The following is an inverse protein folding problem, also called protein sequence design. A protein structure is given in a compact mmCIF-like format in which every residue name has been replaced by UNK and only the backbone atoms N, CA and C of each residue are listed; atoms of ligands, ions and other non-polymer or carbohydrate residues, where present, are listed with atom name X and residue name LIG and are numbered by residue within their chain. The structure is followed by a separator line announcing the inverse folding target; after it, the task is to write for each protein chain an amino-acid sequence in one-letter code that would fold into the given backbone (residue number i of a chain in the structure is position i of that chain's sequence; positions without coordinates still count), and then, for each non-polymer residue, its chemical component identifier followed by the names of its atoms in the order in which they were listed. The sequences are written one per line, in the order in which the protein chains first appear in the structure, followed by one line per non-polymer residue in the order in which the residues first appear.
data_IF_839586309247
#
_entry.id   IF_839586309247
#
_cell.length_a   1.000
_cell.length_b   1.000
_cell.length_c   1.000
_cell.angle_alpha   90.00
_cell.angle_beta   90.00
_cell.angle_gamma   90.00
#
_symmetry.space_group_name_H-M   'P 1'
#
loop_
_entity.id
_entity.type
_entity.pdbx_description
1 polymer ?
#
# COMPACT_ATOMS: atom_id res chain seq x y z
N UNK A 1 -31.97 -20.44 14.63
CA UNK A 1 -30.97 -21.09 14.35
C UNK A 1 -31.04 -20.80 12.77
N UNK A 2 -29.73 -20.12 13.07
CA UNK A 2 -28.74 -18.97 12.22
C UNK A 2 -27.95 -20.14 11.37
N UNK A 3 -27.66 -20.33 10.12
CA UNK A 3 -26.93 -21.00 9.04
C UNK A 3 -27.51 -20.77 7.80
N UNK A 4 -26.30 -20.11 6.92
CA UNK A 4 -26.55 -20.06 5.71
C UNK A 4 -26.33 -18.18 5.27
N UNK A 5 -25.35 -17.63 5.40
CA UNK A 5 -24.60 -16.83 4.44
C UNK A 5 -23.33 -17.08 4.37
N UNK A 6 -22.84 -18.15 3.77
CA UNK A 6 -21.36 -18.06 3.26
C UNK A 6 -21.52 -17.83 1.58
N UNK A 7 -21.72 -16.98 1.10
CA UNK A 7 -21.79 -16.13 0.28
C UNK A 7 -20.30 -16.55 -0.40
N UNK A 8 -19.67 -17.15 -1.20
CA UNK A 8 -18.56 -17.57 -1.78
C UNK A 8 -18.86 -17.15 -3.08
N UNK A 9 -18.35 -15.38 -3.76
CA UNK A 9 -18.86 -15.27 -5.22
C UNK A 9 -17.91 -16.05 -5.95
N UNK A 10 -19.04 -16.40 -7.18
CA UNK A 10 -17.55 -17.06 -8.14
C UNK A 10 -16.63 -15.82 -8.89
N UNK A 11 -15.24 -16.74 -8.66
CA UNK A 11 -14.12 -15.23 -9.32
C UNK A 11 -13.64 -16.13 -10.73
N UNK A 12 -15.10 -15.77 -11.60
CA UNK A 12 -14.44 -15.83 -13.30
C UNK A 12 -13.60 -14.86 -13.38
N UNK A 13 -12.43 -15.35 -12.96
CA UNK A 13 -11.47 -15.56 -13.86
C UNK A 13 -11.32 -16.27 -15.44
N UNK A 14 -11.39 -15.31 -16.17
CA UNK A 14 -11.00 -16.20 -17.55
C UNK A 14 -10.23 -17.45 -18.20
N UNK A 15 -10.61 -18.18 -17.86
CA UNK A 15 -10.07 -19.32 -18.19
C UNK A 15 -8.55 -19.36 -18.63
N UNK A 16 -7.74 -19.47 -17.55
CA UNK A 16 -6.07 -20.07 -18.41
C UNK A 16 -6.05 -21.98 -18.08
N UNK A 17 -6.09 -22.69 -19.20
CA UNK A 17 -6.60 -23.70 -19.39
C UNK A 17 -5.41 -24.49 -18.44
N UNK A 18 -6.00 -25.28 -17.04
CA UNK A 18 -4.71 -26.18 -17.13
C UNK A 18 -4.71 -27.23 -17.78
N UNK A 19 -2.85 -27.27 -18.17
CA UNK A 19 -2.77 -27.88 -19.27
C UNK A 19 -0.87 -27.81 -19.17
N UNK A 20 0.08 -28.66 -18.35
CA UNK A 20 1.32 -28.57 -17.92
C UNK A 20 1.99 -27.57 -17.10
N UNK A 21 2.64 -27.90 -16.36
CA UNK A 21 3.46 -27.13 -15.63
C UNK A 21 4.85 -26.80 -17.19
N UNK A 22 4.44 -25.62 -17.94
CA UNK A 22 5.48 -24.98 -18.45
C UNK A 22 6.58 -24.35 -16.70
N UNK A 23 7.61 -25.31 -17.11
CA UNK A 23 8.95 -24.84 -16.22
C UNK A 23 9.21 -23.93 -16.76
N UNK A 24 8.99 -22.77 -16.39
CA UNK A 24 9.21 -21.55 -16.08
C UNK A 24 10.53 -21.40 -16.37
N UNK A 25 12.00 -21.04 -17.07
CA UNK A 25 13.38 -21.62 -16.27
C UNK A 25 13.40 -20.42 -15.64
N UNK A 26 13.98 -21.05 -14.26
CA UNK A 26 14.11 -20.12 -13.66
C UNK A 26 16.02 -19.74 -13.62
N UNK A 27 16.05 -18.28 -13.61
CA UNK A 27 17.28 -18.03 -13.51
C UNK A 27 18.22 -18.50 -12.51
N UNK A 28 19.43 -18.33 -12.59
CA UNK A 28 19.95 -18.65 -11.63
C UNK A 28 20.16 -18.16 -10.19
N UNK A 29 19.67 -18.60 -9.26
CA UNK A 29 19.40 -18.07 -7.85
C UNK A 29 18.49 -17.02 -8.12
N UNK A 30 16.97 -17.36 -8.54
CA UNK A 30 15.98 -16.93 -8.82
C UNK A 30 14.75 -16.92 -7.20
N UNK A 31 14.56 -15.78 -6.73
CA UNK A 31 13.34 -16.37 -5.75
C UNK A 31 12.29 -15.22 -6.16
N UNK A 32 11.53 -16.00 -6.72
CA UNK A 32 9.95 -15.17 -7.85
C UNK A 32 9.23 -15.40 -6.76
N UNK A 33 8.25 -14.41 -6.11
CA UNK A 33 7.24 -14.25 -5.61
C UNK A 33 5.81 -13.59 -6.02
N UNK A 34 4.07 -14.26 -6.12
CA UNK A 34 3.39 -13.15 -6.46
C UNK A 34 2.24 -13.90 -5.50
N UNK A 35 0.98 -13.50 -5.60
CA UNK A 35 -0.02 -13.54 -4.97
C UNK A 35 -0.87 -14.58 -6.24
N UNK A 36 -0.96 -15.92 -5.70
CA UNK A 36 -1.45 -16.48 -6.43
C UNK A 36 -3.10 -16.50 -6.75
N UNK A 37 -3.86 -16.30 -5.36
CA UNK A 37 -5.20 -16.21 -4.83
C UNK A 37 -5.28 -15.07 -3.49
N UNK A 38 -6.14 -14.35 -3.50
CA UNK A 38 -6.81 -13.72 -2.26
C UNK A 38 -8.30 -13.80 -2.55
N UNK A 39 -8.21 -14.32 -0.49
CA UNK A 39 -9.83 -14.28 -0.31
C UNK A 39 -10.02 -12.92 0.92
N UNK A 40 -11.00 -12.46 0.61
CA UNK A 40 -11.82 -11.48 1.33
C UNK A 40 -12.77 -12.35 2.33
N UNK A 41 -12.86 -12.28 3.44
CA UNK A 41 -13.37 -12.20 4.60
C UNK A 41 -13.92 -11.31 5.30
N UNK A 42 -15.07 -11.33 6.49
CA UNK A 42 -16.08 -9.86 6.87
C UNK A 42 -15.01 -9.06 7.57
N UNK A 43 -13.91 -9.51 7.99
CA UNK A 43 -13.17 -8.28 8.34
C UNK A 43 -11.33 -8.27 7.95
N UNK A 44 -11.03 -8.92 7.22
CA UNK A 44 -9.58 -9.71 7.05
C UNK A 44 -9.71 -10.22 5.58
N UNK A 45 -8.49 -9.71 4.87
CA UNK A 45 -8.10 -10.26 3.94
C UNK A 45 -6.76 -11.26 3.99
N UNK A 46 -7.37 -12.35 3.59
CA UNK A 46 -6.09 -13.47 3.02
C UNK A 46 -5.53 -13.30 1.70
N UNK A 47 -3.91 -13.57 1.77
CA UNK A 47 -3.33 -13.65 0.61
C UNK A 47 -2.79 -15.01 0.45
N UNK A 48 -2.75 -15.73 -0.60
CA UNK A 48 -2.50 -16.67 -0.90
C UNK A 48 -0.88 -16.72 -1.64
N UNK A 49 0.45 -16.35 -0.79
CA UNK A 49 1.71 -15.90 -1.44
C UNK A 49 2.29 -17.37 -2.03
N UNK A 50 2.56 -17.07 -3.62
CA UNK A 50 2.93 -18.46 -4.16
C UNK A 50 4.82 -17.71 -3.83
N UNK A 51 5.46 -18.89 -4.12
CA UNK A 51 6.45 -18.75 -4.20
C UNK A 51 7.64 -19.98 -4.85
N UNK A 52 8.02 -19.41 -5.81
CA UNK A 52 8.62 -20.39 -7.06
C UNK A 52 10.38 -19.60 -6.42
N UNK A 53 11.17 -21.09 -5.83
CA UNK A 53 12.76 -20.79 -6.30
C UNK A 53 13.77 -21.89 -6.45
N UNK A 54 14.98 -21.37 -6.51
CA UNK A 54 16.05 -22.28 -7.08
C UNK A 54 16.81 -22.02 -5.75
N UNK A 55 16.56 -21.30 -4.78
CA UNK A 55 17.84 -20.91 -3.82
C UNK A 55 17.65 -21.93 -2.78
N UNK A 56 18.97 -22.77 -2.24
CA UNK A 56 19.18 -23.67 -1.95
C UNK A 56 18.89 -23.68 -0.21
N UNK A 57 18.38 -22.61 0.12
CA UNK A 57 18.05 -21.88 1.71
C UNK A 57 16.91 -22.45 1.69
N UNK A 58 16.01 -22.82 0.65
CA UNK A 58 14.45 -23.27 0.95
C UNK A 58 14.23 -24.87 1.01
N UNK A 59 13.31 -24.98 1.71
CA UNK A 59 13.00 -26.32 2.01
C UNK A 59 11.98 -26.94 0.95
N UNK A 60 11.48 -26.22 -0.04
CA UNK A 60 10.68 -26.55 -0.92
C UNK A 60 10.86 -25.56 -2.01
N UNK A 61 10.76 -25.34 -3.61
CA UNK A 61 11.15 -24.77 -4.38
C UNK A 61 10.19 -24.37 -5.23
N UNK A 62 8.51 -24.74 -4.77
CA UNK A 62 7.10 -24.67 -5.64
C UNK A 62 6.51 -24.59 -4.18
N UNK A 63 5.68 -24.14 -3.46
CA UNK A 63 5.09 -23.77 -2.40
C UNK A 63 4.04 -22.15 -2.47
N UNK A 64 3.25 -22.45 -1.17
CA UNK A 64 2.52 -21.28 -1.34
C UNK A 64 2.08 -21.38 0.68
N UNK A 65 1.88 -20.37 0.46
CA UNK A 65 1.01 -19.60 2.41
C UNK A 65 0.30 -18.73 2.44
N UNK A 66 -0.51 -18.98 3.48
CA UNK A 66 -1.67 -18.00 3.68
C UNK A 66 -1.33 -17.01 4.48
N UNK A 67 -1.23 -15.89 4.27
CA UNK A 67 -1.18 -14.62 4.93
C UNK A 67 -2.16 -13.35 4.75
N UNK A 68 -1.85 -12.47 5.94
CA UNK A 68 -3.29 -11.51 6.52
C UNK A 68 -2.14 -10.43 6.31
N UNK A 69 -3.00 -8.94 6.04
CA UNK A 69 -2.66 -7.76 6.02
C UNK A 69 -1.44 -7.68 7.26
N UNK A 70 -1.54 -7.48 8.42
CA UNK A 70 -0.85 -7.74 9.24
C UNK A 70 0.26 -8.17 9.50
N UNK A 71 0.15 -9.77 8.76
CA UNK A 71 1.93 -10.05 8.70
C UNK A 71 2.56 -9.37 7.86
N UNK A 72 1.76 -8.46 6.86
CA UNK A 72 3.08 -7.58 6.12
C UNK A 72 3.73 -6.96 6.54
N UNK A 73 2.61 -6.62 7.67
CA UNK A 73 2.86 -5.12 8.54
C UNK A 73 3.61 -4.90 9.25
N UNK A 74 3.95 -6.83 9.94
CA UNK A 74 5.00 -7.66 10.85
C UNK A 74 6.11 -7.26 9.94
N UNK A 75 6.71 -8.22 8.88
CA UNK A 75 7.47 -8.05 8.18
C UNK A 75 7.88 -6.55 7.95
N UNK A 76 7.65 -6.00 7.39
CA UNK A 76 7.81 -4.36 7.23
C UNK A 76 8.26 -3.86 8.56
N UNK A 77 8.49 -3.63 9.65
CA UNK A 77 8.57 -3.68 10.83
C UNK A 77 10.03 -4.21 10.72
N UNK A 78 9.86 -5.08 10.71
CA UNK A 78 11.41 -6.08 11.21
C UNK A 78 12.26 -5.66 10.68
N UNK A 79 11.95 -5.44 9.09
CA UNK A 79 12.91 -4.48 8.41
C UNK A 79 13.23 -3.38 9.37
N UNK A 80 12.15 -2.51 8.90
CA UNK A 80 12.33 -1.00 9.68
C UNK A 80 13.23 -0.83 10.88
N UNK A 81 12.92 -2.02 11.79
CA UNK A 81 14.00 -1.81 12.97
C UNK A 81 15.16 -2.22 13.16
N UNK A 82 15.37 -2.65 12.05
CA UNK A 82 16.37 -3.80 12.21
C UNK A 82 17.91 -2.76 11.67
N UNK A 83 18.71 -1.92 12.90
CA UNK A 83 20.01 -1.65 12.33
C UNK A 83 20.55 -1.72 10.93
N UNK A 84 21.05 -3.21 10.80
CA UNK A 84 21.89 -3.69 9.36
C UNK A 84 21.05 -3.28 8.14
N UNK A 85 19.87 -2.88 8.32
CA UNK A 85 18.82 -2.53 7.46
C UNK A 85 19.12 -0.77 7.15
N UNK A 86 19.07 -0.03 8.38
CA UNK A 86 19.37 1.40 7.97
C UNK A 86 19.57 2.08 7.05
N UNK A 87 20.74 1.35 6.14
CA UNK A 87 21.60 1.88 5.27
C UNK A 87 20.49 1.74 3.90
N UNK A 88 19.09 0.84 3.68
CA UNK A 88 19.08 0.53 2.85
C UNK A 88 17.49 0.87 2.76
N UNK A 89 16.83 1.41 1.32
CA UNK A 89 15.59 1.86 1.32
C UNK A 89 14.25 0.82 1.58
N UNK A 90 13.52 0.81 2.44
CA UNK A 90 12.81 -0.52 2.75
C UNK A 90 11.27 -0.19 2.26
N UNK A 91 11.06 -1.16 1.33
CA UNK A 91 9.70 -0.84 0.25
C UNK A 91 8.50 -0.05 1.35
N UNK A 92 7.81 0.35 0.89
CA UNK A 92 6.99 0.73 1.40
C UNK A 92 5.81 0.02 1.91
N UNK A 93 5.17 0.25 3.12
CA UNK A 93 4.52 -1.51 3.52
C UNK A 93 2.64 -1.14 2.66
N UNK A 94 2.10 -2.46 2.38
CA UNK A 94 0.96 -2.57 1.87
C UNK A 94 -0.16 -1.50 2.48
N UNK A 95 -0.96 -0.67 1.71
CA UNK A 95 -1.84 0.26 2.52
C UNK A 95 -3.05 -1.29 3.47
N UNK A 96 -3.69 -0.75 3.87
CA UNK A 96 -4.57 -1.41 4.67
C UNK A 96 -5.80 -1.25 3.67
N UNK A 97 -6.03 -2.76 3.19
CA UNK A 97 -7.67 -3.07 2.59
C UNK A 97 -8.91 -2.05 3.14
N UNK A 98 -9.41 -1.27 2.63
CA UNK A 98 -10.96 -0.52 3.08
C UNK A 98 -11.79 -1.45 2.01
N UNK A 99 -12.90 -1.78 2.99
CA UNK A 99 -13.92 -2.16 2.32
C UNK A 99 -15.00 -1.62 2.36
N UNK A 100 -14.93 -0.83 3.88
CA UNK A 100 -16.29 -1.01 4.72
C UNK A 100 -17.20 -0.40 3.77
N UNK A 101 -17.18 0.89 3.22
CA UNK A 101 -18.03 1.45 2.47
C UNK A 101 -18.35 0.04 1.22
N UNK A 102 -17.97 -0.43 0.44
CA UNK A 102 -18.53 -1.62 -0.41
C UNK A 102 -19.22 -2.45 0.03
N UNK A 103 -18.65 -2.81 1.50
CA UNK A 103 -19.54 -3.76 2.26
C UNK A 103 -21.27 -3.14 2.61
N UNK A 104 -20.85 -1.91 2.88
CA UNK A 104 -22.45 -1.26 3.53
C UNK A 104 -23.24 -0.79 2.43
N UNK A 105 -22.80 -0.52 1.08
CA UNK A 105 -23.22 -0.27 -0.13
C UNK A 105 -24.26 -2.03 -0.32
N UNK A 106 -23.37 -3.17 -0.43
CA UNK A 106 -23.51 -4.66 -1.26
C UNK A 106 -24.67 -5.09 -0.12
N UNK A 107 -24.52 -4.61 1.55
CA UNK A 107 -25.48 -4.82 2.36
C UNK A 107 -26.81 -4.07 2.57
N UNK A 108 -26.97 -2.88 2.32
CA UNK A 108 -27.50 -1.84 2.09
C UNK A 108 -28.59 -2.25 0.79
N UNK A 109 -28.37 -2.97 -0.05
CA UNK A 109 -28.66 -3.28 -1.77
C UNK A 109 -29.61 -3.97 -1.34
N UNK A 110 -28.93 -5.46 -0.33
CA UNK A 110 -29.54 -6.53 -0.27
C UNK A 110 -31.05 -6.23 0.76
N UNK A 111 -30.95 -5.64 1.41
CA UNK A 111 -31.94 -5.13 2.32
C UNK A 111 -33.20 -4.52 1.52
N UNK A 112 -32.75 -3.98 0.47
CA UNK A 112 -33.58 -3.07 -0.16
C UNK A 112 -34.41 -3.97 -1.35
N UNK A 113 -33.88 -5.39 -1.31
CA UNK A 113 -34.41 -6.24 -2.77
C UNK A 113 -35.83 -6.36 -2.84
N UNK A 114 -36.67 -6.35 -1.71
CA UNK A 114 -38.03 -6.32 -2.22
C UNK A 114 -38.62 -4.70 -2.89
N UNK A 115 -38.23 -3.47 -2.80
CA UNK A 115 -38.71 -2.55 -3.38
C UNK A 115 -38.08 -1.93 -4.65
N UNK A 116 -37.81 -2.45 -5.30
CA UNK A 116 -36.95 -2.41 -7.09
C UNK A 116 -37.20 -3.65 -7.53
N UNK A 117 -37.32 -3.57 -8.73
CA UNK A 117 -37.53 -4.28 -9.94
C UNK A 117 -36.24 -5.62 -10.05
N UNK A 118 -36.65 -6.99 -10.39
CA UNK A 118 -35.29 -7.72 -10.37
C UNK A 118 -33.94 -7.13 -11.28
N UNK A 119 -34.81 -6.97 -12.50
CA UNK A 119 -33.40 -5.89 -13.26
C UNK A 119 -32.42 -5.23 -12.64
N UNK A 120 -33.53 -4.05 -12.37
CA UNK A 120 -32.50 -2.87 -11.24
C UNK A 120 -31.54 -3.68 -10.33
N UNK A 121 -32.49 -4.25 -9.45
CA UNK A 121 -31.36 -4.98 -8.28
C UNK A 121 -30.21 -6.11 -8.69
N UNK A 122 -30.07 -6.59 -9.99
CA UNK A 122 -28.98 -7.28 -10.68
C UNK A 122 -28.31 -5.96 -11.29
N UNK A 123 -28.81 -5.16 -11.70
CA UNK A 123 -27.53 -3.87 -12.31
C UNK A 123 -26.89 -3.34 -11.18
N UNK A 124 -27.78 -3.06 -10.08
CA UNK A 124 -27.29 -2.45 -9.11
C UNK A 124 -25.87 -2.84 -8.30
N UNK A 125 -26.53 -4.32 -8.05
CA UNK A 125 -25.18 -5.66 -7.23
C UNK A 125 -23.82 -5.48 -7.86
N UNK A 126 -24.61 -5.74 -9.63
CA UNK A 126 -23.07 -5.91 -10.66
C UNK A 126 -22.50 -4.78 -10.46
N UNK A 127 -22.67 -3.81 -10.59
CA UNK A 127 -22.00 -2.17 -10.50
C UNK A 127 -21.21 -2.18 -8.59
N UNK A 128 -21.99 -2.36 -8.08
CA UNK A 128 -21.23 -2.60 -6.68
C UNK A 128 -19.65 -3.44 -6.20
N UNK A 129 -20.54 -4.86 -7.27
CA UNK A 129 -19.70 -6.02 -7.29
C UNK A 129 -18.43 -5.78 -7.83
N UNK A 130 -18.21 -4.92 -9.08
CA UNK A 130 -17.52 -4.18 -9.99
C UNK A 130 -16.57 -3.33 -9.10
N UNK A 131 -17.21 -2.18 -8.34
CA UNK A 131 -16.72 -1.35 -7.65
C UNK A 131 -15.67 -1.92 -6.48
N UNK A 132 -16.23 -3.40 -6.12
CA UNK A 132 -15.35 -4.15 -4.86
C UNK A 132 -14.10 -4.67 -5.43
N UNK A 133 -14.35 -5.39 -6.71
CA UNK A 133 -13.61 -5.87 -7.17
C UNK A 133 -12.24 -4.90 -7.65
N UNK A 134 -12.56 -4.07 -8.29
CA UNK A 134 -11.04 -2.70 -8.32
C UNK A 134 -10.97 -2.65 -7.17
N UNK A 135 -11.20 -2.22 -6.04
CA UNK A 135 -10.69 -2.17 -4.57
C UNK A 135 -9.64 -3.38 -4.55
N UNK A 136 -10.45 -4.49 -4.56
CA UNK A 136 -9.86 -5.60 -4.32
C UNK A 136 -8.56 -6.13 -4.90
N UNK A 137 -8.46 -5.96 -6.26
CA UNK A 137 -7.50 -6.58 -7.19
C UNK A 137 -6.21 -5.20 -7.06
N UNK A 138 -6.64 -3.86 -6.71
CA UNK A 138 -5.75 -2.77 -5.82
C UNK A 138 -5.29 -3.48 -4.95
N UNK A 139 -5.48 -4.02 -3.79
CA UNK A 139 -5.01 -4.31 -2.65
C UNK A 139 -4.23 -5.54 -2.74
N UNK A 140 -4.84 -6.39 -4.00
CA UNK A 140 -3.73 -7.25 -3.79
C UNK A 140 -2.26 -7.15 -5.06
N UNK A 141 -2.36 -6.07 -5.80
CA UNK A 141 -1.49 -6.18 -6.15
C UNK A 141 -0.15 -5.17 -5.59
N UNK A 142 -0.91 -4.36 -4.65
CA UNK A 142 -0.29 -3.41 -3.46
C UNK A 142 0.70 -4.47 -2.93
N UNK A 143 0.07 -5.54 -2.35
CA UNK A 143 0.90 -6.23 -1.62
C UNK A 143 1.47 -7.51 -2.24
N UNK A 144 1.26 -7.94 -3.50
CA UNK A 144 2.39 -8.31 -4.25
C UNK A 144 3.77 -7.70 -4.92
N UNK A 145 3.29 -6.06 -4.74
CA UNK A 145 4.43 -5.43 -5.15
C UNK A 145 5.40 -4.97 -4.11
N UNK A 146 5.00 -5.37 -2.79
CA UNK A 146 5.71 -5.27 -1.70
C UNK A 146 6.91 -6.24 -1.92
N UNK A 147 6.17 -7.88 -1.76
CA UNK A 147 7.05 -9.21 -1.59
C UNK A 147 7.34 -8.88 -2.80
N UNK A 148 7.38 -8.75 -3.82
CA UNK A 148 8.28 -8.79 -5.54
C UNK A 148 9.58 -7.90 -4.90
N UNK A 149 9.08 -6.63 -4.61
CA UNK A 149 10.51 -5.90 -4.56
C UNK A 149 11.29 -6.42 -3.23
N UNK A 150 10.50 -7.29 -2.33
CA UNK A 150 12.08 -7.73 -0.93
C UNK A 150 12.59 -8.93 -1.89
N UNK A 151 11.80 -9.72 -2.68
CA UNK A 151 12.77 -10.90 -3.21
C UNK A 151 13.13 -10.45 -4.13
N UNK A 152 13.79 -9.07 -5.36
CA UNK A 152 14.40 -8.93 -6.11
C UNK A 152 15.37 -8.39 -5.11
N UNK A 153 15.49 -7.45 -4.20
CA UNK A 153 16.20 -7.04 -3.74
C UNK A 153 17.30 -7.84 -3.18
N UNK A 154 18.81 -7.85 -3.14
CA UNK A 154 20.07 -8.72 -3.39
C UNK A 154 20.17 -8.87 -1.95
N UNK A 155 19.99 -7.82 -1.08
CA UNK A 155 20.07 -8.59 0.89
C UNK A 155 18.67 -8.98 1.20
N UNK A 156 17.68 -8.12 1.05
CA UNK A 156 16.28 -8.18 1.35
C UNK A 156 15.88 -10.01 1.50
N UNK A 157 16.07 -10.06 -0.01
CA UNK A 157 15.67 -11.90 -0.14
C UNK A 157 16.53 -13.03 0.88
N UNK A 158 17.11 -12.14 1.41
CA UNK A 158 18.08 -13.47 2.51
C UNK A 158 17.59 -12.76 3.71
N UNK A 159 17.25 -12.90 3.98
CA UNK A 159 16.29 -11.87 5.56
C UNK A 159 15.83 -13.51 6.08
N UNK A 160 15.73 -13.79 7.12
CA UNK A 160 15.38 -15.06 7.78
C UNK A 160 13.88 -14.57 8.16
N UNK A 161 13.66 -13.38 8.28
CA UNK A 161 11.78 -13.18 8.69
C UNK A 161 11.30 -13.35 7.48
N UNK A 162 12.03 -13.08 6.21
CA UNK A 162 11.25 -12.83 4.88
C UNK A 162 11.18 -14.23 4.37
N UNK A 163 12.28 -15.12 4.59
CA UNK A 163 11.68 -16.44 4.42
C UNK A 163 11.13 -17.37 5.23
N UNK A 164 10.93 -16.99 6.41
CA UNK A 164 9.40 -17.08 8.08
C UNK A 164 8.67 -16.94 7.58
N UNK A 165 7.99 -15.49 6.42
CA UNK A 165 6.93 -15.19 6.41
C UNK A 165 6.43 -15.99 4.85
N UNK A 166 7.66 -16.20 4.03
CA UNK A 166 7.44 -17.10 2.80
C UNK A 166 7.04 -18.99 3.11
N UNK A 167 7.92 -19.34 4.41
CA UNK A 167 7.76 -20.76 4.56
C UNK A 167 6.72 -21.28 5.28
N UNK A 168 6.51 -20.60 6.23
CA UNK A 168 5.70 -20.80 7.18
C UNK A 168 4.49 -21.51 7.32
N UNK A 169 3.71 -22.70 7.57
CA UNK A 169 2.64 -22.99 6.43
C UNK A 169 1.64 -22.64 7.32
N UNK A 170 2.02 -22.57 8.81
CA UNK A 170 0.93 -21.75 9.67
C UNK A 170 0.98 -20.00 10.00
N UNK A 171 -0.62 -19.86 10.63
CA UNK A 171 -0.82 -18.36 10.98
C UNK A 171 0.93 -17.89 12.04
N UNK A 172 1.41 -17.08 11.24
CA UNK A 172 2.67 -16.51 11.84
C UNK A 172 2.16 -16.21 13.97
N UNK A 173 1.16 -16.10 14.33
CA UNK A 173 0.79 -15.13 15.58
C UNK A 173 0.78 -13.80 15.58
N UNK A 174 0.97 -13.49 14.56
CA UNK A 174 0.98 -11.80 14.66
C UNK A 174 -0.28 -11.19 15.22
N UNK A 175 0.27 -10.83 16.81
CA UNK A 175 -0.97 -10.17 17.45
C UNK A 175 -0.82 -8.58 17.08
N UNK A 176 -1.98 -8.15 16.81
CA UNK A 176 -2.34 -7.23 15.86
C UNK A 176 -2.18 -6.02 17.10
N UNK A 177 -1.43 -4.79 16.56
CA UNK A 177 -0.94 -4.14 17.96
C UNK A 177 -2.07 -3.27 18.56
N UNK A 178 -1.96 -3.50 19.65
CA UNK A 178 -3.42 -2.83 20.75
C UNK A 178 -3.26 -1.52 20.80
N UNK A 179 -4.50 -0.95 20.64
CA UNK A 179 -4.44 0.40 20.64
C UNK A 179 -3.41 1.42 22.19
N UNK A 180 -2.89 0.93 22.78
CA UNK A 180 -1.38 1.26 23.44
C UNK A 180 -0.47 1.68 22.49
N UNK A 181 0.06 0.43 21.80
CA UNK A 181 1.12 0.06 21.15
C UNK A 181 0.99 1.21 19.75
N UNK A 182 0.00 1.48 19.07
CA UNK A 182 -0.48 2.23 18.14
C UNK A 182 -0.28 3.62 18.72
N UNK A 183 -0.52 4.06 19.96
CA UNK A 183 -0.52 5.17 20.41
C UNK A 183 1.39 5.18 20.62
N UNK A 184 1.93 4.73 21.03
CA UNK A 184 3.34 4.59 20.88
C UNK A 184 3.82 4.97 19.72
N UNK A 185 3.62 4.44 18.30
CA UNK A 185 3.41 4.51 17.21
C UNK A 185 3.73 5.69 16.46
N UNK A 186 2.24 6.28 17.51
CA UNK A 186 2.16 8.04 17.24
C UNK A 186 3.09 8.65 17.88
N UNK A 187 3.50 8.63 19.02
CA UNK A 187 4.68 8.81 19.50
C UNK A 187 6.14 9.21 19.51
N UNK A 188 6.22 7.47 18.67
CA UNK A 188 7.43 7.51 18.12
C UNK A 188 7.79 8.50 16.88
N UNK A 189 6.63 8.28 15.95
CA UNK A 189 6.53 9.59 14.88
C UNK A 189 6.58 10.64 15.03
N UNK A 190 5.79 11.55 16.45
CA UNK A 190 6.41 12.43 16.89
C UNK A 190 7.30 12.75 17.01
N UNK A 191 8.45 12.13 18.03
CA UNK A 191 9.51 12.08 18.46
C UNK A 191 10.18 12.22 17.17
N UNK A 192 10.21 11.24 16.15
CA UNK A 192 10.89 11.20 15.13
C UNK A 192 10.93 12.59 14.03
N UNK A 193 9.66 13.08 14.24
CA UNK A 193 9.62 14.10 13.24
C UNK A 193 10.23 15.81 13.89
N UNK A 194 10.56 15.16 15.23
CA UNK A 194 10.79 16.10 16.42
C UNK A 194 12.49 16.26 16.33
N UNK A 195 12.63 15.15 16.51
CA UNK A 195 14.52 14.51 16.18
C UNK A 195 14.76 14.66 14.79
N UNK A 196 14.15 14.56 13.76
CA UNK A 196 14.19 15.05 12.50
C UNK A 196 15.12 16.41 11.77
N UNK A 197 14.03 17.16 12.93
CA UNK A 197 13.84 18.56 12.45
C UNK A 197 15.08 18.83 13.43
N UNK A 198 15.53 18.60 14.28
CA UNK A 198 16.67 19.19 15.51
C UNK A 198 18.34 18.47 14.48
N UNK A 199 17.83 17.05 14.27
CA UNK A 199 18.83 16.05 13.34
C UNK A 199 19.62 17.43 12.22
N UNK A 200 18.21 17.64 11.66
CA UNK A 200 18.54 18.42 10.59
C UNK A 200 19.39 20.00 10.59
N UNK A 201 18.66 20.51 11.89
CA UNK A 201 19.72 21.76 12.21
C UNK A 201 21.11 21.59 12.72
N UNK A 202 21.11 20.28 13.30
CA UNK A 202 22.28 20.29 14.21
C UNK A 202 23.54 19.16 13.52
N UNK A 203 23.26 18.70 12.88
CA UNK A 203 23.76 17.62 11.88
C UNK A 203 24.09 18.07 10.41
N UNK A 204 24.94 17.84 9.95
CA UNK A 204 25.08 17.65 8.48
C UNK A 204 25.67 16.30 8.11
N UNK A 205 25.47 16.15 6.77
CA UNK A 205 26.19 15.25 6.50
C UNK A 205 27.53 15.66 5.77
N UNK A 206 28.55 14.46 6.22
CA UNK A 206 30.20 14.60 6.06
C UNK A 206 30.22 14.50 4.56
N UNK A 207 29.24 14.06 3.71
CA UNK A 207 29.22 13.59 2.20
C UNK A 207 28.26 14.22 1.44
N UNK A 208 29.26 15.55 0.40
CA UNK A 208 28.31 16.06 -0.38
C UNK A 208 27.33 15.48 -1.33
N UNK A 209 27.45 14.31 -1.37
CA UNK A 209 26.47 13.47 -2.34
C UNK A 209 25.12 13.53 -1.54
N UNK A 210 24.90 12.90 -0.52
CA UNK A 210 23.93 12.89 0.49
C UNK A 210 23.08 14.03 0.61
N UNK A 211 24.13 15.19 0.89
CA UNK A 211 23.14 16.66 0.97
C UNK A 211 22.16 16.77 -0.41
N UNK A 212 22.96 16.57 -1.59
CA UNK A 212 22.31 17.03 -3.00
C UNK A 212 21.14 15.96 -3.36
N UNK A 213 21.40 14.43 -2.73
CA UNK A 213 20.16 13.75 -3.08
C UNK A 213 19.02 14.03 -2.21
N UNK A 214 19.06 14.58 -1.08
CA UNK A 214 18.14 15.14 0.21
C UNK A 214 17.60 16.06 -0.32
N UNK A 215 18.15 17.61 -1.26
CA UNK A 215 17.92 18.55 -1.65
C UNK A 215 16.31 17.73 -2.67
N UNK A 216 17.29 16.93 -3.68
CA UNK A 216 16.57 16.49 -4.83
C UNK A 216 15.50 15.85 -4.28
N UNK A 217 15.38 14.60 -3.50
CA UNK A 217 14.55 13.85 -2.98
C UNK A 217 13.47 15.14 -2.15
N UNK A 218 13.86 15.75 -1.72
CA UNK A 218 12.50 17.08 -1.01
C UNK A 218 11.69 18.07 -2.16
N UNK A 219 12.57 17.95 -3.24
CA UNK A 219 12.24 18.56 -4.17
C UNK A 219 10.86 18.16 -5.12
N UNK A 220 11.62 16.48 -5.29
CA UNK A 220 10.72 15.34 -5.65
C UNK A 220 9.19 14.92 -5.01
N UNK A 221 9.65 14.67 -4.11
CA UNK A 221 8.50 14.40 -3.04
C UNK A 221 6.94 15.54 -2.53
N UNK A 222 7.66 17.04 -2.88
CA UNK A 222 6.61 17.76 -2.91
C UNK A 222 6.35 17.92 -4.61
N UNK A 223 6.53 17.92 -5.74
CA UNK A 223 6.21 17.41 -6.93
C UNK A 223 5.19 16.42 -6.89
N UNK A 224 5.47 15.34 -6.59
CA UNK A 224 5.00 13.95 -6.28
C UNK A 224 4.04 14.30 -5.55
N UNK A 225 3.55 14.60 -4.39
CA UNK A 225 2.66 14.72 -3.77
C UNK A 225 1.65 16.15 -4.13
N UNK A 226 2.14 16.76 -4.74
CA UNK A 226 1.29 17.54 -4.72
C UNK A 226 0.35 17.25 -6.35
N UNK A 227 1.08 16.50 -6.91
CA UNK A 227 0.45 16.04 -8.24
C UNK A 227 -0.68 14.84 -8.20
N UNK A 228 0.27 13.91 -6.75
CA UNK A 228 -1.21 13.41 -5.92
C UNK A 228 -2.37 13.63 -5.74
N UNK A 229 -2.09 14.88 -4.94
CA UNK A 229 -3.68 16.00 -4.43
C UNK A 229 -4.29 16.41 -5.62
N UNK A 230 -3.81 17.04 -7.06
CA UNK A 230 -4.13 17.37 -8.10
C UNK A 230 -5.09 16.08 -8.61
N UNK A 231 -4.30 14.81 -9.39
CA UNK A 231 -5.00 13.65 -9.55
C UNK A 231 -6.32 13.67 -8.93
N UNK A 232 -5.95 13.42 -7.51
CA UNK A 232 -7.31 12.80 -6.15
C UNK A 232 -8.66 13.84 -6.74
N UNK A 233 -8.44 15.13 -6.93
CA UNK A 233 -9.24 16.42 -7.25
C UNK A 233 -9.97 15.91 -8.43
N UNK A 234 -8.86 15.73 -9.50
CA UNK A 234 -9.19 15.57 -10.89
C UNK A 234 -10.59 14.94 -10.95
N UNK A 235 -10.20 13.20 -10.39
CA UNK A 235 -11.16 12.04 -9.82
C UNK A 235 -12.17 12.79 -9.46
N UNK A 236 -12.64 13.50 -8.34
CA UNK A 236 -13.77 14.04 -7.62
C UNK A 236 -14.48 14.68 -9.05
N UNK A 237 -13.79 15.93 -9.32
CA UNK A 237 -14.47 16.58 -10.33
C UNK A 237 -14.88 15.38 -11.28
N UNK A 238 -14.39 14.95 -12.05
CA UNK A 238 -15.72 13.68 -12.73
C UNK A 238 -16.44 13.07 -12.62
N UNK A 239 -15.99 12.59 -11.39
CA UNK A 239 -17.34 12.23 -10.50
C UNK A 239 -18.40 13.21 -10.35
N UNK A 240 -18.00 14.41 -9.93
CA UNK A 240 -19.07 15.95 -9.98
C UNK A 240 -19.68 15.76 -11.33
N UNK A 241 -18.98 15.95 -12.29
CA UNK A 241 -19.84 15.87 -13.58
C UNK A 241 -20.55 15.00 -13.87
N UNK A 242 -20.14 13.69 -13.50
CA UNK A 242 -20.81 12.67 -13.83
C UNK A 242 -22.52 12.46 -13.40
N UNK A 243 -22.55 12.98 -11.65
CA UNK A 243 -23.63 13.27 -10.98
C UNK A 243 -24.16 14.63 -11.34
N UNK A 244 -24.16 15.34 -12.22
CA UNK A 244 -24.85 16.64 -12.98
C UNK A 244 -25.15 15.86 -14.37
N UNK A 245 -24.48 15.04 -14.96
CA UNK A 245 -25.07 14.52 -16.31
C UNK A 245 -26.53 13.54 -16.11
N UNK A 246 -26.76 12.84 -14.75
CA UNK A 246 -27.47 11.84 -14.09
C UNK A 246 -28.51 13.14 -14.55
N UNK A 247 -28.14 13.97 -13.06
CA UNK A 247 -29.28 15.19 -12.63
C UNK A 247 -30.15 15.57 -13.94
N UNK A 248 -29.71 16.00 -14.79
CA UNK A 248 -29.99 16.75 -16.42
C UNK A 248 -30.19 15.74 -16.99
N UNK A 249 -29.96 14.32 -17.14
CA UNK A 249 -30.83 13.60 -17.97
C UNK A 249 -32.42 13.24 -17.22
N UNK A 250 -32.85 12.98 -16.17
CA UNK A 250 -33.41 12.71 -15.58
C UNK A 250 -34.62 13.74 -15.49
N UNK A 251 -33.78 14.98 -15.33
CA UNK A 251 -34.57 16.20 -15.59
C UNK A 251 -35.50 16.50 -16.88
N UNK A 252 -34.88 16.22 -18.34
CA UNK A 252 -35.11 16.22 -19.70
C UNK A 252 -36.09 14.83 -20.27
N UNK A 253 -35.52 13.45 -19.23
CA UNK A 253 -37.16 12.62 -18.56
C UNK A 253 -38.15 13.15 -18.56
N UNK A 254 -38.35 14.11 -17.27
CA UNK A 254 -39.25 14.80 -16.62
C UNK A 254 -39.80 15.53 -17.81
N UNK A 255 -39.13 16.57 -18.36
CA UNK A 255 -39.70 17.43 -19.49
C UNK A 255 -40.16 16.63 -20.44
N UNK A 256 -40.05 15.57 -21.08
CA UNK A 256 -40.45 14.63 -22.20
C UNK A 256 -41.67 14.24 -21.97
N UNK A 257 -42.08 13.99 -20.83
CA UNK A 257 -43.47 13.63 -20.29
C UNK A 257 -44.20 14.88 -20.35
N UNK A 258 -44.07 16.10 -20.27
CA UNK A 258 -45.31 17.11 -19.93
C UNK A 258 -45.33 17.79 -21.67
N UNK A 259 -43.88 17.28 -22.33
CA UNK A 259 -43.87 17.77 -23.77
C UNK A 259 -44.94 16.71 -25.01
N UNK A 260 -45.45 17.63 -25.53
CA UNK A 260 -46.28 17.05 -26.93
C UNK A 260 -45.17 15.77 -27.53
N UNK A 261 -45.78 15.07 -28.50
CA UNK A 261 -45.30 13.36 -28.65
C UNK A 261 -44.19 13.77 -30.08
N UNK A 262 -44.06 15.30 -30.49
CA UNK A 262 -43.28 15.37 -31.32
C UNK A 262 -41.98 15.83 -30.45
N UNK A 263 -41.92 16.51 -29.29
CA UNK A 263 -40.79 16.89 -29.24
C UNK A 263 -40.32 16.04 -27.81
N UNK A 264 -41.31 15.29 -27.26
CA UNK A 264 -40.82 14.14 -26.22
C UNK A 264 -39.87 13.38 -26.84
N UNK A 265 -40.07 12.66 -27.92
CA UNK A 265 -38.70 11.69 -28.79
C UNK A 265 -37.33 12.57 -28.79
N UNK A 266 -37.34 13.93 -29.60
CA UNK A 266 -36.28 14.21 -29.14
C UNK A 266 -35.40 14.82 -27.97
N UNK A 267 -36.67 15.01 -27.11
CA UNK A 267 -35.91 15.66 -25.38
C UNK A 267 -35.53 14.44 -24.88
N UNK A 268 -35.83 13.22 -24.45
CA UNK A 268 -35.75 11.45 -24.34
C UNK A 268 -34.37 11.11 -24.73
N UNK A 269 -34.12 11.36 -26.25
CA UNK A 269 -32.97 11.50 -26.80
C UNK A 269 -31.70 11.85 -26.54
N UNK A 270 -32.08 13.09 -26.13
CA UNK A 270 -30.81 14.18 -25.77
C UNK A 270 -30.63 13.34 -24.16
N UNK A 271 -31.79 12.84 -23.43
CA UNK A 271 -31.48 12.55 -22.09
C UNK A 271 -30.82 11.18 -22.32
N UNK A 272 -31.01 10.82 -23.16
CA UNK A 272 -29.90 9.19 -23.32
C UNK A 272 -28.77 9.38 -23.84
N UNK A 273 -28.40 10.85 -24.30
CA UNK A 273 -27.04 11.02 -24.69
C UNK A 273 -26.16 11.32 -23.04
N UNK A 274 -27.16 12.06 -22.19
CA UNK A 274 -26.24 12.59 -20.91
C UNK A 274 -26.30 11.19 -20.35
N UNK A 275 -27.07 10.53 -20.39
CA UNK A 275 -26.31 8.90 -20.07
C UNK A 275 -25.46 8.15 -20.59
N UNK A 276 -25.21 8.04 -21.51
CA UNK A 276 -23.86 7.74 -22.27
C UNK A 276 -22.88 8.45 -22.10
N UNK A 277 -22.80 9.48 -21.92
CA UNK A 277 -21.71 10.89 -21.39
C UNK A 277 -21.66 10.54 -20.02
N UNK A 278 -22.25 10.57 -19.61
CA UNK A 278 -21.95 9.94 -17.11
C UNK A 278 -21.74 8.50 -17.62
N UNK A 279 -21.83 7.94 -18.16
CA UNK A 279 -21.46 6.34 -18.08
C UNK A 279 -19.29 6.14 -18.59
N UNK A 280 -19.39 7.31 -20.03
CA UNK A 280 -17.92 7.32 -20.76
C UNK A 280 -17.31 8.04 -19.14
N UNK A 281 -17.71 9.69 -18.28
CA UNK A 281 -16.98 10.29 -17.47
C UNK A 281 -16.66 9.33 -16.08
N UNK A 282 -17.91 8.77 -15.75
CA UNK A 282 -17.63 7.71 -15.05
C UNK A 282 -16.26 6.70 -15.06
N UNK A 283 -16.47 6.23 -16.07
CA UNK A 283 -14.77 5.03 -16.56
C UNK A 283 -14.12 6.29 -16.44
N UNK A 284 -13.91 6.98 -16.97
CA UNK A 284 -12.39 8.26 -16.83
C UNK A 284 -11.97 8.03 -15.54
N UNK A 285 -13.02 8.92 -14.51
CA UNK A 285 -12.92 8.68 -13.49
C UNK A 285 -12.06 7.71 -12.61
N UNK A 286 -12.64 6.64 -12.91
CA UNK A 286 -12.30 5.50 -12.67
C UNK A 286 -11.00 4.49 -12.81
N UNK A 287 -10.59 5.02 -14.13
CA UNK A 287 -9.23 4.76 -15.20
C UNK A 287 -8.23 5.44 -14.23
N UNK A 288 -8.63 7.05 -14.33
CA UNK A 288 -7.87 7.64 -13.80
C UNK A 288 -7.10 7.51 -12.48
N UNK A 289 -8.01 7.34 -11.14
CA UNK A 289 -8.45 6.83 -10.52
C UNK A 289 -6.97 5.68 -9.81
N UNK A 290 -7.24 4.69 -10.54
CA UNK A 290 -6.85 3.23 -10.81
C UNK A 290 -5.31 3.18 -11.15
N UNK A 291 -5.30 4.56 -12.54
CA UNK A 291 -3.75 3.66 -13.13
C UNK A 291 -2.81 5.22 -13.03
N UNK A 292 -3.39 6.30 -12.55
CA UNK A 292 -2.49 7.81 -12.10
C UNK A 292 -2.39 7.76 -10.88
N UNK A 293 -3.65 8.21 -10.18
CA UNK A 293 -3.74 8.94 -8.82
C UNK A 293 -2.43 7.78 -8.30
N UNK A 294 -3.12 6.41 -7.95
CA UNK A 294 -2.87 5.12 -7.73
C UNK A 294 -0.84 5.16 -7.76
N UNK A 295 -0.52 5.12 -8.67
CA UNK A 295 0.60 5.61 -9.45
C UNK A 295 1.59 6.52 -8.31
N UNK A 296 0.73 7.76 -8.56
CA UNK A 296 1.51 8.96 -7.55
C UNK A 296 1.29 8.52 -6.31
N UNK A 297 0.05 7.92 -5.63
CA UNK A 297 0.42 7.69 -4.36
C UNK A 297 1.57 6.43 -3.97
N UNK A 298 1.49 5.77 -5.02
CA UNK A 298 2.88 4.91 -4.57
C UNK A 298 4.07 4.83 -4.37
N UNK A 299 4.56 5.79 -5.62
CA UNK A 299 5.60 7.33 -5.65
C UNK A 299 5.97 7.68 -4.73
N UNK A 300 4.20 8.43 -4.19
CA UNK A 300 5.07 9.37 -2.51
C UNK A 300 5.28 8.61 -1.40
N UNK A 301 4.98 7.44 -1.51
CA UNK A 301 5.12 6.59 -0.18
C UNK A 301 7.02 6.04 -0.55
N UNK A 302 6.96 5.69 -1.58
CA UNK A 302 8.18 5.63 -1.90
C UNK A 302 9.13 6.55 -1.84
N UNK A 303 8.90 7.59 -2.25
CA UNK A 303 9.90 8.66 -1.47
C UNK A 303 9.90 9.41 0.28
N UNK A 304 8.51 8.52 0.57
CA UNK A 304 8.99 8.80 2.00
C UNK A 304 9.94 7.54 2.54
N UNK A 305 9.81 6.51 1.70
CA UNK A 305 10.72 5.32 2.20
C UNK A 305 12.15 5.98 2.00
N UNK A 306 12.43 6.70 1.31
CA UNK A 306 13.95 7.02 1.29
C UNK A 306 14.29 8.33 1.86
N UNK A 307 13.51 9.10 2.40
CA UNK A 307 13.52 10.10 3.40
C UNK A 307 14.08 9.29 4.47
N UNK A 308 12.55 8.34 4.69
CA UNK A 308 13.37 7.43 6.57
C UNK A 308 14.71 7.17 6.15
N UNK A 309 15.43 6.67 4.92
CA UNK A 309 16.50 6.18 4.64
C UNK A 309 17.71 7.74 5.48
N UNK A 310 17.31 8.89 4.89
CA UNK A 310 18.02 9.51 5.12
C UNK A 310 18.16 10.07 6.24
N UNK A 311 17.05 9.96 6.91
CA UNK A 311 16.82 10.00 8.23
C UNK A 311 17.74 9.26 9.33
N UNK A 312 17.66 7.68 8.95
CA UNK A 312 18.22 6.81 9.19
C UNK A 312 19.81 6.48 9.83
N UNK A 313 20.39 7.09 8.34
CA UNK A 313 21.72 7.61 8.17
C UNK A 313 21.73 8.71 8.99
N UNK A 314 21.49 9.95 9.37
CA UNK A 314 21.65 11.41 10.10
C UNK A 314 21.42 10.70 11.18
N UNK A 315 20.76 9.63 11.85
CA UNK A 315 21.07 9.20 13.23
C UNK A 315 22.26 8.72 13.36
N UNK A 316 22.56 7.50 12.44
CA UNK A 316 23.43 7.18 12.71
C UNK A 316 25.05 7.73 12.88
N UNK A 317 25.22 8.79 11.87
CA UNK A 317 26.48 9.50 11.68
C UNK A 317 26.15 10.54 13.53
N UNK A 318 25.26 10.90 13.76
CA UNK A 318 25.09 11.81 15.06
C UNK A 318 25.54 10.96 16.23
N UNK A 319 24.76 9.41 16.24
CA UNK A 319 25.44 8.46 16.89
C UNK A 319 26.93 8.10 16.83
N UNK A 320 27.70 8.27 15.52
CA UNK A 320 28.87 8.08 15.97
C UNK A 320 29.72 8.98 16.45
N UNK A 321 29.84 9.97 15.49
CA UNK A 321 29.97 11.33 16.41
C UNK A 321 29.99 11.79 17.91
N UNK A 322 28.66 11.28 18.72
CA UNK A 322 28.60 11.36 20.02
C UNK A 322 29.92 10.43 20.24
N UNK A 323 29.63 8.90 20.11
CA UNK A 323 30.43 7.97 20.62
C UNK A 323 32.15 8.26 20.11
N UNK A 324 32.62 9.15 19.46
CA UNK A 324 33.83 9.37 19.20
C UNK A 324 33.55 10.25 20.19
N UNK A 325 33.36 11.16 20.28
CA UNK A 325 32.95 12.47 21.90
C UNK A 325 33.56 11.78 22.78
N UNK A 326 32.89 10.61 23.09
CA UNK A 326 32.84 10.05 24.87
C UNK A 326 34.42 9.39 25.02
N UNK A 327 34.49 8.33 23.53
CA UNK A 327 35.93 7.88 23.72
C UNK A 327 37.46 8.87 23.68
N UNK A 328 36.90 10.39 23.27
CA UNK A 328 38.08 11.02 23.19
C UNK A 328 38.15 11.38 25.02
N UNK A 329 36.98 12.20 25.41
CA UNK A 329 36.61 12.57 26.74
C UNK A 329 37.32 11.13 27.52
N UNK A 330 36.89 9.87 27.56
CA UNK A 330 37.37 9.02 28.56
C UNK A 330 38.77 8.22 27.90
N UNK A 331 39.23 8.88 26.38
CA UNK A 331 40.94 8.86 26.85
C UNK A 331 42.02 10.37 27.37
N UNK A 332 41.31 10.84 27.26
CA UNK A 332 41.77 12.41 28.36
C UNK A 332 41.83 12.14 29.73
N UNK A 333 40.38 11.24 30.38
CA UNK A 333 40.36 11.18 31.83
C UNK A 333 41.31 9.90 32.49
N UNK A 334 42.09 9.08 31.19
CA UNK A 334 43.13 7.87 31.71
C UNK A 334 44.15 8.89 31.41
N UNK A 335 44.42 9.24 30.70
CA UNK A 335 45.68 10.18 30.35
C UNK A 335 46.18 11.06 31.97
N UNK A 336 45.33 11.58 32.26
CA UNK A 336 45.30 12.14 33.54
C UNK A 336 45.52 11.46 34.92
N UNK A 337 44.96 10.45 35.28
CA UNK A 337 45.03 9.54 36.01
C UNK A 337 46.13 8.99 35.93
N UNK A 338 46.87 8.71 34.81
CA UNK A 338 48.64 8.10 34.72
C UNK A 338 49.33 9.30 35.03
N UNK A 339 48.76 10.61 34.77
CA UNK A 339 49.69 11.24 35.37
C UNK A 339 49.55 11.93 36.85
N UNK A 340 48.31 11.61 37.42
CA UNK A 340 48.44 11.61 38.88
C UNK A 340 49.41 10.61 39.71
N UNK A 341 49.06 9.73 38.91
CA UNK A 341 49.77 8.10 39.52
C UNK A 341 51.40 8.22 39.30
N UNK A 342 52.31 9.05 38.58
CA UNK A 342 53.21 9.11 38.24
C UNK A 342 53.93 10.06 39.21
N UNK A 343 53.26 11.19 39.42
CA UNK A 343 53.30 12.38 40.81
C UNK A 343 52.87 11.70 42.21
N UNK A 344 52.15 10.47 42.08
CA UNK A 344 52.39 9.96 43.93
C UNK A 344 53.34 8.78 43.87
N UNK A 345 54.02 8.63 42.99
CA UNK A 345 55.19 7.96 43.74
C UNK A 345 56.43 8.28 43.44
N UNK A 346 56.77 9.69 43.50
CA UNK A 346 57.74 10.10 43.78
C UNK A 346 57.54 10.58 44.96
#
# INVERSE_FOLDING_TARGET
MMEGMEEVLPSETNGIKSGKSDAVDLGENALQVDISDALSEREKVKFTVHTKTNLPEYCKQDFSVVRQHEEFIWLHDRFDENEDYAGFIIPPPPPRPDFDASREKLQKLGEGEGNMTNEEFKKMKQELEAEYLAIFKKTVAMHEVFLTRLAHHPVFRKDNNFKVFLEYEQDLSVRSKNKKEKMEGFIRSFNKSTDEMLLSATQKDVDEYFEKEKGFLLEYFTAIKDSCFKADKMTVAHKSVADCYIQLSSGLCQLGTIEGPRLEKFVIKVADCFEKVRKVEGRLSSDEDLKLSDTLRYYMRDCTAAKNLLYRRLRCLANYEQANKNLDRARAKNRDVHALKSLHSR
#
